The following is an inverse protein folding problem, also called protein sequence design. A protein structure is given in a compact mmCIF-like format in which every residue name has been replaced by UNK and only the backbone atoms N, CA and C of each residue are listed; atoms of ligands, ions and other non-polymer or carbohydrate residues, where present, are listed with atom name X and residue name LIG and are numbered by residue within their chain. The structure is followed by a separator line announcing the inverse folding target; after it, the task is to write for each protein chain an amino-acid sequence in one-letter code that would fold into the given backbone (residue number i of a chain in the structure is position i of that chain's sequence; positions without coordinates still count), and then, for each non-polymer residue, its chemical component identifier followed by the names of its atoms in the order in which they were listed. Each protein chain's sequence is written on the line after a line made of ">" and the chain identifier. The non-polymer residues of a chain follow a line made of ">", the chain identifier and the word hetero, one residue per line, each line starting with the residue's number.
data_IF_596665442993
#
_entry.id   IF_596665442993
#
_cell.length_a   1.000
_cell.length_b   1.000
_cell.length_c   1.000
_cell.angle_alpha   90.00
_cell.angle_beta   90.00
_cell.angle_gamma   90.00
#
_symmetry.space_group_name_H-M   'P 1'
#
loop_
_entity.id
_entity.type
_entity.pdbx_description
1 polymer ?
#
# COMPACT_ATOMS: atom_id res chain seq x y z
N UNK A 1 -8.94 -14.16 9.04
CA UNK A 1 -8.61 -13.07 8.72
C UNK A 1 -9.57 -12.77 7.94
N UNK A 2 -10.77 -12.97 8.00
CA UNK A 2 -11.79 -13.55 6.85
C UNK A 2 -13.17 -12.16 5.87
N UNK A 3 -12.73 -11.06 6.50
CA UNK A 3 -14.06 -10.09 6.58
C UNK A 3 -13.61 -8.43 5.90
N UNK A 4 -12.36 -8.82 5.60
CA UNK A 4 -12.23 -6.91 5.43
C UNK A 4 -12.78 -6.60 3.83
N UNK A 5 -13.23 -5.50 4.21
CA UNK A 5 -14.49 -5.06 3.03
C UNK A 5 -13.24 -3.94 2.18
N UNK A 6 -13.09 -3.61 0.98
CA UNK A 6 -12.23 -2.30 0.30
C UNK A 6 -13.57 -1.36 0.43
N UNK A 7 -12.78 -0.31 0.52
CA UNK A 7 -13.51 0.82 0.91
C UNK A 7 -13.28 1.94 -0.07
N UNK A 8 -12.30 1.94 -0.29
CA UNK A 8 -11.25 2.83 -1.18
C UNK A 8 -10.19 1.66 -2.19
N UNK A 9 -10.52 2.47 -3.79
CA UNK A 9 -9.48 1.62 -4.71
C UNK A 9 -8.70 2.94 -5.63
N UNK A 10 -7.29 2.85 -5.53
CA UNK A 10 -6.82 3.86 -6.81
C UNK A 10 -6.74 3.45 -7.73
N UNK A 11 -6.36 4.68 -8.59
CA UNK A 11 -6.28 4.44 -10.00
C UNK A 11 -4.90 3.62 -10.37
N UNK A 12 -4.83 2.87 -11.46
CA UNK A 12 -3.91 2.56 -12.10
C UNK A 12 -2.62 3.25 -12.04
N UNK A 13 -1.50 3.05 -10.97
CA UNK A 13 -0.48 3.98 -11.66
C UNK A 13 0.40 3.49 -12.03
N UNK A 14 1.93 4.40 -13.21
CA UNK A 14 2.77 3.98 -13.48
C UNK A 14 4.09 4.52 -12.91
N UNK A 15 4.98 4.62 -13.07
CA UNK A 15 6.45 5.33 -12.67
C UNK A 15 6.10 6.48 -12.38
N UNK A 16 5.29 7.81 -13.08
CA UNK A 16 5.21 8.73 -13.67
C UNK A 16 3.83 9.51 -12.86
N UNK A 17 2.99 8.12 -12.69
CA UNK A 17 1.63 8.62 -11.89
C UNK A 17 1.60 8.46 -10.16
N UNK A 18 2.77 7.58 -10.01
CA UNK A 18 2.89 7.08 -8.63
C UNK A 18 2.93 8.14 -7.84
N UNK A 19 1.78 8.34 -6.72
CA UNK A 19 2.32 9.68 -6.11
C UNK A 19 3.69 10.01 -5.37
N UNK A 20 4.06 11.16 -5.29
CA UNK A 20 5.55 10.90 -4.52
C UNK A 20 5.28 10.80 -2.85
N UNK A 21 4.21 11.16 -2.32
CA UNK A 21 3.94 10.82 -0.72
C UNK A 21 4.25 9.18 -0.31
N UNK A 22 3.82 8.70 -1.70
CA UNK A 22 3.87 6.74 -1.31
C UNK A 22 5.58 6.61 -1.42
N UNK A 23 6.56 7.08 -2.24
CA UNK A 23 8.10 6.71 -1.84
C UNK A 23 8.42 7.30 -0.66
N UNK A 24 7.62 8.46 0.13
CA UNK A 24 8.02 9.09 1.48
C UNK A 24 7.62 8.03 2.40
N UNK A 25 8.39 8.15 3.81
CA UNK A 25 7.90 7.64 4.92
C UNK A 25 6.23 7.93 5.63
N UNK A 26 5.44 7.31 5.09
CA UNK A 26 3.76 6.88 6.18
C UNK A 26 3.65 6.05 6.14
N UNK A 27 2.40 5.90 6.60
CA UNK A 27 1.54 4.61 7.32
C UNK A 27 0.13 4.91 7.11
N UNK A 28 -0.64 3.40 6.68
CA UNK A 28 -2.12 3.86 6.96
C UNK A 28 -3.04 4.09 8.70
N UNK A 29 -3.84 4.85 8.33
CA UNK A 29 -4.71 5.15 9.71
C UNK A 29 -5.24 4.14 10.68
N UNK A 30 -5.38 4.02 12.06
CA UNK A 30 -5.92 3.28 12.54
C UNK A 30 -7.27 2.20 11.99
N UNK A 31 -7.43 0.88 11.87
CA UNK A 31 -8.42 0.61 11.31
C UNK A 31 -8.54 0.04 9.70
N UNK A 32 -7.39 0.63 8.74
CA UNK A 32 -6.85 0.72 7.90
C UNK A 32 -6.21 0.14 7.38
N UNK A 33 -6.58 -1.21 6.05
CA UNK A 33 -4.86 -2.01 5.84
C UNK A 33 -5.18 -1.60 4.48
N UNK A 34 -3.57 -1.78 4.11
CA UNK A 34 -3.73 -1.39 2.61
C UNK A 34 -3.09 -2.59 2.20
N UNK A 35 -3.53 -2.77 0.41
CA UNK A 35 -3.08 -4.25 -0.69
C UNK A 35 -2.47 -3.19 -1.91
N UNK A 36 -1.06 -3.24 -1.80
CA UNK A 36 -0.53 -3.01 -2.73
C UNK A 36 -0.45 -4.08 -4.05
N UNK A 37 -0.76 -3.98 -5.40
CA UNK A 37 -1.28 -4.99 -6.08
C UNK A 37 0.10 -4.37 -7.62
N UNK A 38 0.88 -5.17 -7.56
CA UNK A 38 1.59 -5.07 -9.14
C UNK A 38 0.91 -5.65 -10.13
N UNK A 39 0.79 -5.09 -11.47
CA UNK A 39 0.47 -5.72 -12.53
C UNK A 39 1.39 -6.01 -13.61
N UNK A 40 2.25 -4.61 -13.11
CA UNK A 40 3.37 -5.07 -14.45
C UNK A 40 4.45 -4.29 -13.54
N UNK A 41 5.88 -4.90 -14.39
CA UNK A 41 7.15 -4.64 -13.66
C UNK A 41 7.50 -4.98 -12.23
N UNK A 42 8.39 -4.32 -11.81
CA UNK A 42 8.82 -4.25 -10.57
C UNK A 42 9.06 -3.29 -9.25
N UNK A 43 8.52 -3.05 -8.39
CA UNK A 43 9.47 -2.45 -7.01
C UNK A 43 10.02 -2.64 -5.98
N UNK A 44 10.48 -1.84 -5.88
CA UNK A 44 11.17 -2.05 -4.19
C UNK A 44 10.82 -1.45 -2.67
N UNK A 45 10.01 -1.99 -1.61
CA UNK A 45 9.12 -2.06 -0.77
C UNK A 45 9.85 -2.07 0.60
N UNK A 46 9.75 -0.89 1.27
CA UNK A 46 10.64 -0.97 2.77
C UNK A 46 9.64 -0.78 3.92
N UNK A 47 10.01 -1.48 4.90
CA UNK A 47 9.36 -1.49 5.90
C UNK A 47 9.90 -1.10 6.94
N UNK A 48 9.50 0.24 7.81
CA UNK A 48 10.21 1.16 8.62
C UNK A 48 9.90 1.14 9.56
N UNK A 49 11.10 1.62 10.56
CA UNK A 49 10.73 2.27 11.91
C UNK A 49 9.73 2.96 12.11
N UNK A 50 9.05 3.80 13.71
CA UNK A 50 8.79 4.98 13.73
C UNK A 50 9.82 5.96 13.65
N UNK A 51 11.10 5.53 13.79
CA UNK A 51 12.26 6.62 13.48
C UNK A 51 12.70 6.95 12.16
N UNK A 52 12.01 5.85 11.10
CA UNK A 52 12.45 6.28 9.76
C UNK A 52 13.53 4.66 9.11
N UNK A 53 13.98 4.34 9.92
CA UNK A 53 15.46 3.47 9.81
C UNK A 53 14.30 2.23 8.66
N UNK A 54 14.92 2.02 8.03
CA UNK A 54 14.42 0.78 7.12
C UNK A 54 14.76 -0.88 7.76
N UNK A 55 13.46 -1.60 8.53
CA UNK A 55 13.40 -2.44 9.33
C UNK A 55 13.68 -4.45 7.87
N UNK A 56 13.08 -3.89 6.75
CA UNK A 56 13.41 -4.62 5.68
C UNK A 56 13.08 -4.04 4.67
N UNK A 57 13.53 -4.48 3.60
CA UNK A 57 13.33 -4.07 2.06
C UNK A 57 12.99 -5.43 1.01
N UNK A 58 12.08 -5.17 0.25
CA UNK A 58 12.13 -6.17 -0.66
C UNK A 58 11.59 -6.11 -1.90
N UNK A 59 12.10 -6.69 -2.78
CA UNK A 59 11.50 -6.49 -4.30
C UNK A 59 9.98 -7.40 -4.88
N UNK A 60 9.07 -6.62 -5.51
CA UNK A 60 7.22 -7.12 -5.66
C UNK A 60 7.61 -7.32 -7.03
N UNK A 61 6.82 -7.76 -6.93
CA UNK A 61 6.56 -8.13 -9.10
C UNK A 61 4.93 -8.51 -9.21
N UNK A 62 4.91 -8.94 -10.53
CA UNK A 62 3.76 -9.50 -10.86
C UNK A 62 3.41 -10.77 -10.15
N UNK A 63 4.25 -11.89 -10.04
CA UNK A 63 4.51 -13.32 -10.07
C UNK A 63 4.71 -13.37 -8.33
N UNK A 64 5.42 -12.03 -7.35
CA UNK A 64 5.48 -11.85 -6.19
C UNK A 64 5.21 -10.96 -5.28
N UNK A 65 4.15 -10.57 -4.79
CA UNK A 65 2.98 -9.48 -4.50
C UNK A 65 3.49 -9.31 -2.88
N UNK A 66 3.30 -8.29 -2.76
CA UNK A 66 3.53 -7.75 -1.07
C UNK A 66 2.60 -8.49 -0.65
N UNK A 67 2.69 -8.77 0.72
CA UNK A 67 1.68 -9.06 1.62
C UNK A 67 -0.05 -7.74 2.17
N UNK A 68 -0.46 -8.40 2.42
CA UNK A 68 -1.49 -6.89 2.66
C UNK A 68 -0.75 -6.20 3.90
N UNK A 69 -1.07 -4.37 3.75
CA UNK A 69 0.08 -4.09 4.87
C UNK A 69 -0.81 -3.63 6.12
N UNK A 70 -0.76 -4.06 7.50
CA UNK A 70 -1.22 -3.68 8.29
C UNK A 70 -1.85 -2.37 9.18
N UNK A 71 -2.44 -1.83 9.50
CA UNK A 71 -2.94 -0.46 10.38
C UNK A 71 -1.46 0.06 11.00
N UNK A 72 -1.11 1.43 10.62
CA UNK A 72 -0.03 2.35 11.77
C UNK A 72 1.44 1.43 10.79
N UNK A 73 1.70 0.63 10.32
CA UNK A 73 2.86 0.38 9.77
C UNK A 73 3.45 1.17 8.57
N UNK A 74 4.57 1.81 9.36
CA UNK A 74 5.59 2.19 8.90
C UNK A 74 6.40 1.49 7.42
N UNK A 75 6.04 2.22 6.62
CA UNK A 75 6.21 1.89 4.74
C UNK A 75 6.56 2.85 4.02
N UNK A 76 7.25 2.76 2.88
CA UNK A 76 7.64 3.07 1.56
C UNK A 76 8.09 2.51 0.37
N UNK A 77 7.53 2.86 -0.87
CA UNK A 77 8.19 2.37 -2.17
C UNK A 77 9.25 3.29 -2.10
N UNK A 78 10.57 2.37 -2.19
CA UNK A 78 11.91 3.04 -2.38
C UNK A 78 11.85 3.33 -4.24
N UNK A 79 11.92 2.32 -4.71
CA UNK A 79 12.41 2.38 -6.69
C UNK A 79 10.58 1.81 -7.64
N UNK A 80 11.16 1.53 -8.34
CA UNK A 80 10.25 1.03 -9.13
C UNK A 80 10.95 1.26 -10.78
N UNK A 81 10.72 0.09 -11.61
CA UNK A 81 10.89 -0.36 -12.78
C UNK A 81 10.29 1.20 -13.66
N UNK A 82 10.64 0.88 -14.80
CA UNK A 82 10.46 1.87 -16.00
C UNK A 82 8.77 1.84 -15.93
N UNK A 83 8.56 0.01 -16.23
CA UNK A 83 7.49 -0.05 -16.50
C UNK A 83 6.24 -0.63 -15.60
N UNK A 84 6.46 0.28 -14.53
CA UNK A 84 6.06 -0.22 -13.43
C UNK A 84 4.14 0.04 -13.63
N UNK A 85 3.59 -1.22 -13.84
CA UNK A 85 1.62 -0.41 -13.13
C UNK A 85 1.32 -1.10 -11.68
N UNK A 86 1.17 -0.59 -11.21
CA UNK A 86 0.87 -0.60 -9.96
C UNK A 86 -0.69 -0.21 -9.30
N UNK A 87 -1.69 -0.48 -8.26
CA UNK A 87 -2.72 -0.37 -7.57
C UNK A 87 -2.81 -0.49 -6.48
N UNK A 88 -3.15 0.56 -5.31
CA UNK A 88 -3.28 0.77 -4.21
C UNK A 88 -4.92 0.52 -3.85
N UNK A 89 -5.35 -0.50 -2.83
CA UNK A 89 -6.83 -0.49 -2.60
C UNK A 89 -6.32 -0.52 -1.09
N UNK A 90 -7.82 0.04 -0.14
CA UNK A 90 -8.00 -0.08 1.09
C UNK A 90 -8.65 -0.92 1.59
N UNK A 91 -8.77 -1.17 3.34
CA UNK A 91 -9.20 -2.31 3.47
C UNK A 91 -10.10 -1.86 5.24
N UNK A 92 -11.20 -2.12 5.26
CA UNK A 92 -11.55 -2.09 6.86
C UNK A 92 -12.21 -2.96 7.12
N UNK A 93 -12.62 -2.88 8.39
CA UNK A 93 -13.70 -4.32 8.95
C UNK A 93 -14.97 -3.75 8.55
N UNK A 94 -15.93 -4.73 8.35
CA UNK A 94 -17.41 -4.36 7.86
C UNK A 94 -18.13 -3.43 8.59
N UNK A 95 -17.89 -3.72 9.79
CA UNK A 95 -18.93 -2.51 10.47
C UNK A 95 -18.19 -1.43 10.27
N UNK A 96 -17.02 -0.80 9.81
CA UNK A 96 -16.35 0.33 10.26
C UNK A 96 -16.74 1.24 8.66
N UNK A 97 -16.79 0.37 7.71
CA UNK A 97 -17.18 0.66 6.11
C UNK A 97 -17.87 2.18 5.74
N UNK A 98 -18.81 2.15 6.06
CA UNK A 98 -19.46 3.16 6.17
C UNK A 98 -18.99 4.77 6.69
N UNK A 99 -18.21 4.96 8.13
CA UNK A 99 -17.34 5.27 8.33
C UNK A 99 -16.47 5.87 7.46
N UNK A 100 -15.22 4.65 7.41
CA UNK A 100 -14.22 5.11 6.26
C UNK A 100 -14.45 5.69 4.70
N UNK A 101 -15.78 4.82 4.40
CA UNK A 101 -16.54 4.68 2.39
C UNK A 101 -16.65 6.93 2.89
N UNK A 102 -17.25 7.21 3.77
CA UNK A 102 -18.53 8.25 3.75
C UNK A 102 -18.75 8.82 4.66
N UNK A 103 -17.46 9.02 5.67
CA UNK A 103 -17.21 9.93 6.99
C UNK A 103 -18.40 9.70 7.97
N UNK A 104 -19.42 9.01 7.78
CA UNK A 104 -20.47 8.95 8.56
C UNK A 104 -20.49 8.28 9.72
#
# INVERSE_FOLDING_TARGET
>A
MSNLRCYKQMPVWSNKTLPQNFREKHNTQEGTWAKLTILQGELVFAMLSENGEIISEETFNASHQPSLVSPQAWHKIVSTSSDIACQLEFFCEPERYFEKKYGL
#
